data_IF_372235773793
#
_entry.id   IF_372235773793
#
_cell.length_a   1.000
_cell.length_b   1.000
_cell.length_c   1.000
_cell.angle_alpha   90.00
_cell.angle_beta   90.00
_cell.angle_gamma   90.00
#
_symmetry.space_group_name_H-M   'P 1'
#
loop_
_entity.id
_entity.type
_entity.pdbx_description
1 polymer ?
#
# COMPACT_ATOMS: atom_id res chain seq x y z
N UNK A 1 -15.96 -15.22 -19.74
CA UNK A 1 -15.44 -15.43 -18.60
C UNK A 1 -16.02 -14.68 -17.62
N UNK A 2 -16.20 -14.68 -16.61
CA UNK A 2 -16.26 -14.13 -15.03
C UNK A 2 -15.58 -15.10 -13.72
N UNK A 3 -14.74 -14.32 -13.40
CA UNK A 3 -13.71 -14.67 -12.48
C UNK A 3 -14.70 -15.20 -11.15
N UNK A 4 -14.53 -16.16 -10.36
CA UNK A 4 -15.11 -16.04 -9.30
C UNK A 4 -14.84 -15.01 -8.24
N UNK A 5 -15.68 -14.95 -7.54
CA UNK A 5 -15.77 -13.80 -6.45
C UNK A 5 -14.33 -13.92 -5.63
N UNK A 6 -13.63 -12.44 -5.69
CA UNK A 6 -12.74 -12.92 -4.56
C UNK A 6 -12.79 -12.06 -3.63
N UNK A 7 -12.28 -12.16 -2.40
CA UNK A 7 -12.48 -11.81 -1.18
C UNK A 7 -11.80 -10.43 -1.52
N UNK A 8 -12.13 -9.15 -0.84
CA UNK A 8 -11.35 -7.73 -1.11
C UNK A 8 -9.78 -7.71 -1.11
N UNK A 9 -9.13 -8.64 -0.09
CA UNK A 9 -7.69 -8.86 -0.14
C UNK A 9 -7.70 -9.33 -1.48
N UNK A 10 -7.84 -10.42 -1.97
CA UNK A 10 -7.59 -11.05 -3.27
C UNK A 10 -7.87 -9.90 -4.26
N UNK A 11 -9.08 -9.43 -4.29
CA UNK A 11 -9.10 -8.48 -5.32
C UNK A 11 -8.03 -7.23 -5.64
N UNK A 12 -7.53 -6.98 -4.42
CA UNK A 12 -6.22 -5.86 -4.02
C UNK A 12 -4.94 -6.59 -4.61
N UNK A 13 -5.03 -7.78 -4.31
CA UNK A 13 -3.54 -8.31 -4.54
C UNK A 13 -3.76 -8.83 -6.52
N UNK A 14 -4.97 -9.13 -6.39
CA UNK A 14 -4.83 -8.84 -8.29
C UNK A 14 -4.52 -7.58 -9.01
N UNK A 15 -5.18 -6.75 -8.33
CA UNK A 15 -4.74 -5.39 -8.78
C UNK A 15 -3.53 -4.68 -9.12
N UNK A 16 -2.90 -5.02 -7.58
CA UNK A 16 -1.43 -5.06 -7.51
C UNK A 16 -0.69 -5.83 -8.78
N UNK A 17 -0.69 -7.00 -8.63
CA UNK A 17 -0.18 -7.67 -9.61
C UNK A 17 -0.58 -6.65 -11.20
N UNK A 18 -1.55 -6.71 -11.37
CA UNK A 18 -1.23 -6.16 -13.07
C UNK A 18 -0.78 -4.62 -12.89
N UNK A 19 -0.75 -4.17 -12.21
CA UNK A 19 -0.08 -3.08 -11.51
C UNK A 19 1.57 -3.06 -11.96
N UNK A 20 2.24 -4.23 -11.42
CA UNK A 20 3.48 -4.53 -11.77
C UNK A 20 4.11 -5.21 -12.93
N UNK A 21 2.59 -5.90 -13.63
CA UNK A 21 2.79 -6.47 -15.16
C UNK A 21 4.02 -5.41 -15.88
N UNK A 22 3.51 -4.37 -15.64
CA UNK A 22 4.18 -3.16 -16.61
C UNK A 22 5.88 -2.47 -16.20
N UNK A 23 6.01 -3.30 -14.97
CA UNK A 23 7.18 -2.96 -14.62
C UNK A 23 7.71 -1.07 -14.06
N UNK A 24 6.49 -0.63 -13.18
CA UNK A 24 6.82 0.48 -12.90
C UNK A 24 8.10 1.01 -11.83
N UNK A 25 8.24 2.04 -12.33
CA UNK A 25 8.91 2.82 -10.86
C UNK A 25 8.49 3.34 -9.79
N UNK A 26 7.40 3.18 -10.13
CA UNK A 26 6.34 3.87 -8.70
C UNK A 26 5.54 3.56 -9.15
N UNK A 27 4.61 3.22 -7.93
CA UNK A 27 3.13 2.35 -7.45
C UNK A 27 2.61 3.08 -6.61
N UNK A 28 1.52 3.71 -7.23
CA UNK A 28 0.91 4.72 -5.97
C UNK A 28 -0.53 3.48 -5.50
N UNK A 29 -0.48 3.68 -4.04
CA UNK A 29 -1.52 2.96 -3.36
C UNK A 29 -2.39 3.91 -2.70
N UNK A 30 -3.44 3.99 -2.90
CA UNK A 30 -4.48 4.73 -2.80
C UNK A 30 -5.20 4.52 -1.40
N UNK A 31 -4.99 4.64 0.06
CA UNK A 31 -6.49 3.35 1.13
C UNK A 31 -6.02 1.86 0.24
N UNK A 32 -5.30 1.10 -0.03
CA UNK A 32 -5.30 -0.07 -0.24
C UNK A 32 -5.75 -1.03 0.80
N UNK A 33 -5.88 -0.85 2.09
CA UNK A 33 -6.52 -1.54 3.06
C UNK A 33 -7.87 -0.97 3.42
N UNK A 34 -8.46 -0.13 2.94
CA UNK A 34 -9.06 1.04 3.37
C UNK A 34 -10.66 0.02 3.79
N UNK A 35 -11.07 -1.35 2.77
CA UNK A 35 -12.16 -1.71 2.78
C UNK A 35 -11.93 -3.67 3.41
N UNK A 36 -10.83 -3.79 4.12
CA UNK A 36 -10.26 -4.88 4.19
C UNK A 36 -10.16 -5.13 5.98
N UNK A 37 -10.59 -6.35 6.25
CA UNK A 37 -10.17 -6.97 7.32
C UNK A 37 -8.81 -6.97 8.02
N UNK A 38 -8.50 -6.69 9.47
CA UNK A 38 -6.91 -7.14 10.03
C UNK A 38 -6.25 -7.81 9.56
N UNK A 39 -6.93 -8.72 8.94
CA UNK A 39 -6.01 -9.88 8.48
C UNK A 39 -5.26 -9.95 6.98
N UNK A 40 -6.74 -9.23 6.31
CA UNK A 40 -6.44 -9.03 4.83
C UNK A 40 -5.02 -7.86 4.57
N UNK A 41 -5.68 -6.83 5.60
CA UNK A 41 -4.43 -5.74 5.59
C UNK A 41 -3.52 -6.07 5.69
N UNK A 42 -3.08 -6.53 6.65
CA UNK A 42 -1.62 -7.20 6.55
C UNK A 42 -1.43 -7.99 5.68
N UNK A 43 -1.83 -8.66 5.24
CA UNK A 43 -1.43 -9.07 4.12
C UNK A 43 -1.18 -8.40 2.53
N UNK A 44 -1.83 -7.31 2.48
CA UNK A 44 -1.69 -6.61 1.26
C UNK A 44 -0.36 -5.43 1.80
N UNK A 45 -0.25 -4.88 3.28
CA UNK A 45 0.69 -4.37 3.67
C UNK A 45 2.29 -5.27 3.38
N UNK A 46 2.43 -6.09 3.23
CA UNK A 46 3.45 -6.88 3.09
C UNK A 46 3.94 -7.06 1.84
N UNK A 47 3.11 -7.45 1.05
CA UNK A 47 3.11 -7.49 0.12
C UNK A 47 3.15 -6.21 -0.95
N UNK A 48 3.06 -5.44 -0.64
CA UNK A 48 3.26 -3.45 -0.75
C UNK A 48 5.25 -3.61 -0.28
N UNK A 49 5.45 -4.28 0.68
CA UNK A 49 6.63 -3.97 1.30
C UNK A 49 7.46 -4.76 0.99
N UNK A 50 7.36 -6.08 0.19
CA UNK A 50 8.10 -6.53 -0.63
C UNK A 50 8.50 -6.47 -1.94
N UNK A 51 7.22 -6.06 -2.34
CA UNK A 51 7.53 -5.28 -3.85
C UNK A 51 8.68 -3.99 -3.84
N UNK A 52 8.64 -2.97 -3.09
CA UNK A 52 9.33 -2.20 -2.70
C UNK A 52 11.10 -2.96 -2.39
N UNK A 53 11.07 -3.59 -1.30
CA UNK A 53 12.13 -4.35 -1.20
C UNK A 53 12.83 -5.02 -2.26
N UNK A 54 12.01 -5.90 -3.03
CA UNK A 54 12.37 -6.96 -4.04
C UNK A 54 12.79 -6.64 -5.03
N UNK A 55 11.92 -5.61 -5.61
CA UNK A 55 11.80 -5.37 -7.35
C UNK A 55 11.89 -3.55 -6.73
N UNK A 56 12.55 -3.25 -6.08
CA UNK A 56 13.47 -1.80 -6.07
C UNK A 56 12.16 -0.70 -6.54
N UNK A 57 10.78 -0.83 -6.28
CA UNK A 57 9.80 -0.28 -6.71
C UNK A 57 9.51 0.68 -5.58
N UNK A 58 9.53 2.10 -6.03
CA UNK A 58 9.13 3.06 -4.97
C UNK A 58 7.57 2.93 -4.94
N UNK A 59 6.93 3.01 -3.61
CA UNK A 59 5.57 2.67 -3.06
C UNK A 59 4.85 4.02 -2.72
N UNK A 60 4.27 4.27 -2.99
CA UNK A 60 3.66 5.72 -2.38
C UNK A 60 2.08 5.09 -1.60
N UNK A 61 2.15 5.40 -0.23
CA UNK A 61 1.41 5.23 0.17
C UNK A 61 0.22 6.06 1.04
N UNK A 62 -1.24 6.23 0.23
CA UNK A 62 -2.29 6.96 0.35
C UNK A 62 -2.78 6.29 2.08
N UNK A 63 -3.22 6.73 3.05
CA UNK A 63 -3.80 5.99 4.10
C UNK A 63 -4.15 6.87 5.13
N UNK A 64 -5.15 7.23 5.94
CA UNK A 64 -5.64 7.77 6.80
C UNK A 64 -5.11 6.83 8.19
N UNK A 65 -4.81 5.55 8.16
CA UNK A 65 -4.73 4.83 9.09
C UNK A 65 -3.28 4.56 9.75
N UNK A 66 -3.20 5.02 11.24
CA UNK A 66 -1.36 4.84 11.55
C UNK A 66 -1.27 3.81 11.78
N UNK A 67 -1.92 2.83 11.74
CA UNK A 67 -0.86 1.49 11.87
C UNK A 67 -0.67 0.85 10.26
N UNK A 68 -1.26 1.50 9.17
CA UNK A 68 -0.92 1.40 8.03
C UNK A 68 0.69 2.23 7.41
N UNK A 69 0.29 3.47 8.02
CA UNK A 69 1.22 4.02 7.91
C UNK A 69 2.88 3.92 8.36
N UNK A 70 2.51 3.28 9.41
CA UNK A 70 3.97 2.91 10.08
C UNK A 70 4.66 1.78 9.06
N UNK A 71 4.41 1.30 8.51
CA UNK A 71 4.97 0.30 7.02
C UNK A 71 6.07 0.94 6.53
N UNK A 72 5.49 2.20 6.63
CA UNK A 72 6.24 3.24 5.54
C UNK A 72 7.67 3.60 5.84
N UNK A 73 9.11 3.99 5.75
CA UNK A 73 9.76 4.68 5.82
C UNK A 73 10.00 5.68 5.75
N UNK A 74 9.03 6.36 5.30
CA UNK A 74 8.80 7.82 5.46
C UNK A 74 7.00 8.24 5.32
N UNK A 75 6.94 8.92 6.34
CA UNK A 75 5.59 9.63 6.50
C UNK A 75 5.28 11.21 6.23
N UNK A 76 4.60 11.39 5.32
CA UNK A 76 4.43 12.68 5.41
C UNK A 76 2.75 12.82 5.73
N UNK A 77 2.70 13.63 6.92
CA UNK A 77 1.46 13.79 6.92
C UNK A 77 0.45 15.46 6.81
N UNK A 78 -0.48 15.15 5.73
CA UNK A 78 -1.29 16.77 5.49
C UNK A 78 -2.68 16.94 6.66
N UNK A 79 -2.23 17.93 6.88
CA UNK A 79 -3.22 18.80 7.77
C UNK A 79 -3.80 20.02 7.01
N UNK A 80 -5.60 19.90 6.32
CA UNK A 80 -5.81 21.44 5.62
C UNK A 80 -5.02 22.01 4.27
N UNK A 81 -4.60 20.64 3.53
CA UNK A 81 -3.90 20.71 2.59
C UNK A 81 -2.38 21.56 2.51
N UNK A 82 -1.74 21.28 3.82
CA UNK A 82 -0.64 21.54 4.27
C UNK A 82 0.52 20.40 4.91
N UNK A 83 1.58 20.32 4.32
CA UNK A 83 2.32 19.24 5.05
C UNK A 83 2.51 19.95 6.85
N UNK A 84 2.17 18.64 7.97
CA UNK A 84 1.79 18.81 8.88
C UNK A 84 3.57 18.52 9.66
N UNK A 85 3.69 17.61 8.95
CA UNK A 85 5.37 17.08 9.67
C UNK A 85 5.53 16.06 8.35
N UNK A 86 7.11 15.31 7.83
CA UNK A 86 7.58 14.81 7.46
C UNK A 86 8.66 13.65 8.50
N UNK A 87 8.37 12.97 8.68
CA UNK A 87 9.65 11.92 9.51
C UNK A 87 9.94 10.95 8.59
N UNK A 88 11.55 10.60 9.23
CA UNK A 88 11.89 9.04 8.72
C UNK A 88 11.00 7.99 10.17
N UNK A 89 10.78 7.07 9.53
CA UNK A 89 10.51 6.02 10.50
C UNK A 89 11.17 4.67 10.38
N UNK A 90 10.95 3.27 10.81
CA UNK A 90 11.93 2.33 10.21
C UNK A 90 11.09 1.30 9.26
N UNK A 91 9.95 1.64 9.40
CA UNK A 91 9.01 0.74 8.47
C UNK A 91 8.88 -0.44 9.75
N UNK A 92 8.01 -1.20 9.02
CA UNK A 92 7.46 -2.45 9.54
C UNK A 92 7.89 -4.09 8.78
#
# INVERSE_FOLDING_TARGET
HTPPELSGGQQQGVAIARAIVTRPLLLLADEPTGSLDSHRSVEIMELLTDLNKSENITVVLVTHEPDMAAYARRCVRCVDGTIASDTLQKGR
#
